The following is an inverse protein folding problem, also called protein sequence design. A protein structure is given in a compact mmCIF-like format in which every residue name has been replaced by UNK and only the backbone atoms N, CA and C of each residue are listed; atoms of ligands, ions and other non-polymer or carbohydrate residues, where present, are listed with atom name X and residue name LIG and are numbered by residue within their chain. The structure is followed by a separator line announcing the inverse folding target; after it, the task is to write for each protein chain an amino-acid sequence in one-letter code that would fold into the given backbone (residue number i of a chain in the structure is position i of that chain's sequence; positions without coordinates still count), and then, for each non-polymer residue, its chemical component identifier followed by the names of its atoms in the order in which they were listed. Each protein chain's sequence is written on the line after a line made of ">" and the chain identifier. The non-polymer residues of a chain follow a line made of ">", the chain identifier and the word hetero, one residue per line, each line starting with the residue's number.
data_IF_264650994053
#
_entry.id   IF_264650994053
#
_cell.length_a   1.000
_cell.length_b   1.000
_cell.length_c   1.000
_cell.angle_alpha   90.00
_cell.angle_beta   90.00
_cell.angle_gamma   90.00
#
_symmetry.space_group_name_H-M   'P 1'
#
loop_
_entity.id
_entity.type
_entity.pdbx_description
1 polymer ?
#
# COMPACT_ATOMS: atom_id res chain seq x y z
N UNK A 1 -6.82 24.30 11.50
CA UNK A 1 -6.56 25.17 10.30
C UNK A 1 -6.96 24.53 9.24
N UNK A 2 -7.31 24.96 8.65
CA UNK A 2 -8.04 24.34 7.08
C UNK A 2 -6.74 24.56 5.82
N UNK A 3 -6.17 23.42 5.73
CA UNK A 3 -5.27 23.16 4.73
C UNK A 3 -5.77 23.51 3.24
N UNK A 4 -5.45 24.40 2.58
CA UNK A 4 -5.78 24.37 1.21
C UNK A 4 -4.77 23.80 0.26
N UNK A 5 -5.34 22.61 -0.18
CA UNK A 5 -4.57 21.92 -1.59
C UNK A 5 -4.81 22.23 -2.62
N UNK A 6 -3.79 21.87 -3.48
CA UNK A 6 -3.82 22.61 -4.86
C UNK A 6 -3.69 21.64 -5.80
N UNK A 7 -4.89 21.28 -6.04
CA UNK A 7 -5.25 19.83 -7.02
C UNK A 7 -4.50 20.27 -8.48
N UNK A 8 -4.26 19.35 -9.05
CA UNK A 8 -3.70 19.61 -10.58
C UNK A 8 -5.25 19.12 -11.61
N UNK A 9 -5.12 19.94 -12.58
CA UNK A 9 -6.00 19.09 -13.58
C UNK A 9 -6.76 18.02 -13.76
N UNK A 10 -5.64 17.14 -14.13
CA UNK A 10 -5.62 15.70 -14.23
C UNK A 10 -5.94 14.49 -13.15
N UNK A 11 -5.39 15.26 -11.67
CA UNK A 11 -6.30 14.85 -10.68
C UNK A 11 -7.46 14.95 -10.71
N UNK A 12 -8.08 16.23 -10.73
CA UNK A 12 -9.42 16.80 -10.51
C UNK A 12 -10.28 15.57 -11.49
N UNK A 13 -9.75 15.82 -13.26
CA UNK A 13 -10.39 14.91 -13.84
C UNK A 13 -10.72 13.69 -13.44
N UNK A 14 -9.68 12.28 -12.61
CA UNK A 14 -10.12 11.60 -11.92
C UNK A 14 -10.59 11.29 -11.04
N UNK A 15 -10.91 12.73 -10.19
CA UNK A 15 -11.75 12.43 -9.31
C UNK A 15 -13.91 12.38 -9.90
N UNK A 16 -13.77 13.68 -10.75
CA UNK A 16 -14.77 13.76 -11.52
C UNK A 16 -15.05 12.39 -12.35
N UNK A 17 -14.27 11.52 -12.63
CA UNK A 17 -14.60 9.91 -13.46
C UNK A 17 -14.95 8.86 -11.94
N UNK A 18 -14.28 8.78 -10.99
CA UNK A 18 -14.41 8.38 -9.67
C UNK A 18 -15.78 8.68 -9.33
N UNK A 19 -15.99 9.71 -9.46
CA UNK A 19 -17.72 9.99 -8.71
C UNK A 19 -18.77 9.71 -9.49
N UNK A 20 -18.66 9.68 -10.83
CA UNK A 20 -19.42 9.56 -11.97
C UNK A 20 -19.82 7.55 -11.80
N UNK A 21 -18.45 6.90 -11.57
CA UNK A 21 -18.27 5.64 -11.55
C UNK A 21 -19.74 5.27 -10.48
N UNK A 22 -18.96 5.83 -8.96
CA UNK A 22 -19.80 5.54 -7.85
C UNK A 22 -21.14 5.72 -7.95
N UNK A 23 -21.29 6.94 -8.59
CA UNK A 23 -22.68 7.17 -9.06
C UNK A 23 -23.36 6.39 -9.88
N UNK A 24 -23.01 5.41 -11.14
CA UNK A 24 -23.79 4.42 -11.48
C UNK A 24 -23.36 3.11 -10.34
N UNK A 25 -22.48 2.49 -10.00
CA UNK A 25 -22.80 1.60 -9.67
C UNK A 25 -23.64 1.55 -8.25
N UNK A 26 -23.35 2.79 -7.44
CA UNK A 26 -24.29 2.87 -6.43
C UNK A 26 -25.25 3.35 -6.64
N UNK A 27 -25.66 4.21 -7.38
CA UNK A 27 -26.77 5.11 -7.06
C UNK A 27 -26.56 6.21 -5.90
N UNK A 28 -25.75 6.63 -5.65
CA UNK A 28 -25.03 7.75 -4.84
C UNK A 28 -24.62 8.71 -5.37
N UNK A 29 -25.16 10.04 -5.05
CA UNK A 29 -24.29 11.16 -5.60
C UNK A 29 -23.06 11.37 -4.20
N UNK A 30 -21.92 11.20 -4.48
CA UNK A 30 -20.90 12.18 -3.42
C UNK A 30 -20.17 13.04 -3.72
N UNK A 31 -20.05 14.09 -2.83
CA UNK A 31 -19.40 15.15 -3.38
C UNK A 31 -17.59 15.33 -3.50
N UNK A 32 -17.33 16.01 -3.42
CA UNK A 32 -15.47 16.14 -4.27
C UNK A 32 -14.64 15.96 -2.72
N UNK A 33 -15.44 16.48 -1.43
CA UNK A 33 -14.45 16.68 -0.38
C UNK A 33 -15.20 15.00 0.25
N UNK A 34 -16.11 14.73 0.54
CA UNK A 34 -16.45 12.88 1.12
C UNK A 34 -15.69 12.42 0.68
N UNK A 35 -15.27 12.29 -0.90
CA UNK A 35 -14.34 11.70 -1.97
C UNK A 35 -12.83 11.16 -1.30
N UNK A 36 -12.55 12.96 -1.37
CA UNK A 36 -11.14 13.41 -0.83
C UNK A 36 -10.76 12.71 0.21
N UNK A 37 -11.61 12.59 1.64
CA UNK A 37 -11.59 12.54 3.18
C UNK A 37 -11.70 11.10 3.22
N UNK A 38 -12.40 10.52 2.18
CA UNK A 38 -12.55 8.77 1.98
C UNK A 38 -11.38 8.17 1.71
N UNK A 39 -10.53 8.77 0.97
CA UNK A 39 -9.37 8.67 0.19
C UNK A 39 -8.22 8.67 1.32
N UNK A 40 -8.03 9.58 2.20
CA UNK A 40 -7.45 9.99 2.61
C UNK A 40 -7.17 9.11 4.06
N UNK A 41 -8.83 8.78 4.56
CA UNK A 41 -8.90 7.60 5.46
C UNK A 41 -8.11 5.98 5.08
N UNK A 42 -8.59 5.80 3.71
CA UNK A 42 -8.00 4.64 3.41
C UNK A 42 -6.14 4.30 3.61
N UNK A 43 -5.75 5.42 2.64
CA UNK A 43 -4.42 5.63 3.00
C UNK A 43 -3.83 6.20 4.28
N UNK A 44 -4.07 6.06 4.86
CA UNK A 44 -4.10 6.06 6.46
C UNK A 44 -4.42 5.35 7.10
N UNK A 45 -4.88 4.46 7.05
CA UNK A 45 -4.75 2.50 7.17
C UNK A 45 -3.94 2.23 6.91
N UNK A 46 -3.39 1.94 5.23
CA UNK A 46 -2.38 1.73 4.61
C UNK A 46 -1.52 2.40 4.56
N UNK A 47 -1.01 3.31 5.71
CA UNK A 47 0.34 4.48 5.79
C UNK A 47 1.54 3.57 5.13
N UNK A 48 2.05 2.69 5.44
CA UNK A 48 3.00 2.27 5.23
C UNK A 48 2.96 1.74 3.94
N UNK A 49 2.11 1.49 3.14
CA UNK A 49 2.70 1.09 1.95
C UNK A 49 2.08 2.32 1.26
N UNK A 50 2.01 3.65 1.47
CA UNK A 50 1.93 5.04 0.93
C UNK A 50 3.23 5.93 1.27
N UNK A 51 3.76 5.39 2.51
CA UNK A 51 5.21 5.40 2.64
C UNK A 51 6.65 4.95 2.29
N UNK A 52 5.92 4.00 1.70
CA UNK A 52 6.93 3.07 0.70
C UNK A 52 7.09 3.33 -0.67
N UNK A 53 5.63 4.01 -1.23
CA UNK A 53 5.68 4.63 -2.80
C UNK A 53 6.19 6.12 -2.80
N UNK A 54 6.65 6.47 -1.45
CA UNK A 54 7.54 7.56 -1.99
C UNK A 54 9.02 7.31 -1.72
N UNK A 55 9.19 5.66 -1.61
CA UNK A 55 10.90 5.00 -1.61
C UNK A 55 11.52 5.21 -2.75
N UNK A 56 12.46 6.17 -3.34
CA UNK A 56 13.04 6.14 -4.73
C UNK A 56 13.18 4.40 -5.23
N UNK A 57 13.56 3.38 -3.90
CA UNK A 57 13.60 1.89 -4.21
C UNK A 57 13.24 0.96 -3.21
N UNK A 58 12.05 -0.01 -3.32
CA UNK A 58 11.54 -0.96 -2.63
C UNK A 58 12.70 -1.93 -2.32
N UNK A 59 13.76 -1.67 -2.57
CA UNK A 59 14.92 -2.62 -1.82
C UNK A 59 16.43 -2.00 -2.37
N UNK A 60 16.90 -2.45 -1.22
CA UNK A 60 16.80 -3.02 -0.34
C UNK A 60 16.18 -2.32 1.63
N UNK A 61 15.57 -3.63 1.92
CA UNK A 61 14.96 -3.09 3.23
C UNK A 61 15.89 -2.22 3.96
N UNK A 62 15.69 -1.37 4.69
CA UNK A 62 15.88 -0.51 5.92
C UNK A 62 16.66 -1.58 7.04
N UNK A 63 18.04 -1.18 7.50
CA UNK A 63 18.55 -1.69 8.78
C UNK A 63 17.61 -2.04 9.84
N UNK A 64 16.66 -0.99 9.86
CA UNK A 64 15.36 -1.33 11.15
C UNK A 64 14.46 -2.58 10.66
N UNK A 65 14.23 -2.62 9.06
CA UNK A 65 13.09 -3.88 8.32
C UNK A 65 14.03 -5.08 8.67
N UNK A 66 15.38 -4.94 8.48
CA UNK A 66 16.26 -6.09 8.27
C UNK A 66 16.19 -6.90 9.61
N UNK A 67 16.47 -6.06 10.82
CA UNK A 67 16.49 -5.99 12.32
C UNK A 67 15.03 -6.94 12.66
N UNK A 68 14.11 -6.26 12.02
CA UNK A 68 12.58 -6.83 12.34
C UNK A 68 12.39 -8.22 11.73
N UNK A 69 12.81 -8.16 10.27
CA UNK A 69 12.68 -9.71 9.47
C UNK A 69 13.93 -10.42 10.43
N UNK A 70 14.80 -10.27 10.74
CA UNK A 70 15.81 -11.47 11.95
C UNK A 70 15.10 -11.61 12.82
N UNK A 71 14.55 -10.28 13.83
CA UNK A 71 13.88 -11.29 15.06
C UNK A 71 12.62 -12.04 15.05
N UNK A 72 12.75 -13.26 16.10
CA UNK A 72 12.42 -14.77 15.86
C UNK A 72 12.58 -15.57 14.65
N UNK A 73 13.82 -15.65 13.69
CA UNK A 73 15.00 -16.23 13.69
C UNK A 73 15.31 -17.43 14.52
N UNK A 74 14.84 -18.18 14.50
CA UNK A 74 15.67 -19.37 15.19
C UNK A 74 16.61 -20.41 14.13
N UNK A 75 17.99 -20.37 13.96
CA UNK A 75 18.69 -20.94 13.40
C UNK A 75 18.34 -22.64 13.67
N UNK A 76 17.88 -23.56 12.35
CA UNK A 76 18.02 -24.72 12.97
C UNK A 76 19.19 -25.76 13.42
N UNK A 77 20.20 -25.30 12.56
CA UNK A 77 21.31 -26.13 12.80
C UNK A 77 21.44 -27.14 11.49
N UNK A 78 20.42 -27.32 10.69
CA UNK A 78 20.08 -28.06 9.41
C UNK A 78 20.43 -27.15 8.22
N UNK A 79 21.67 -27.49 7.48
CA UNK A 79 21.70 -27.06 6.00
C UNK A 79 20.23 -28.28 5.32
N UNK A 80 20.12 -26.58 4.58
CA UNK A 80 19.09 -27.29 3.91
C UNK A 80 19.00 -26.58 2.37
N UNK A 81 19.75 -27.35 1.33
CA UNK A 81 19.21 -27.20 0.37
C UNK A 81 18.26 -27.04 -0.37
N UNK A 82 18.23 -26.36 -1.66
CA UNK A 82 17.18 -26.18 -2.83
C UNK A 82 16.56 -27.49 -3.28
N UNK A 83 17.10 -28.53 -3.09
CA UNK A 83 16.91 -29.94 -3.35
C UNK A 83 16.08 -30.20 -2.11
N UNK A 84 16.45 -30.34 -0.72
CA UNK A 84 15.37 -30.40 0.37
C UNK A 84 14.14 -30.01 0.52
N UNK A 85 13.57 -28.39 0.20
CA UNK A 85 12.39 -27.89 -0.19
C UNK A 85 11.91 -28.44 -1.18
N UNK A 86 12.41 -29.12 -2.59
CA UNK A 86 11.66 -29.71 -3.60
C UNK A 86 11.35 -30.90 -3.09
N UNK A 87 11.91 -31.85 -2.79
CA UNK A 87 11.67 -33.21 -2.15
C UNK A 87 10.05 -32.78 -1.10
N UNK A 88 9.99 -32.07 -0.62
CA UNK A 88 9.42 -31.21 0.71
C UNK A 88 7.89 -30.69 -0.02
N UNK A 89 8.03 -29.88 -0.88
CA UNK A 89 7.08 -28.96 -1.57
C UNK A 89 6.25 -29.66 -2.87
N UNK A 90 7.43 -30.38 -3.47
CA UNK A 90 7.20 -30.55 -5.01
C UNK A 90 7.07 -31.83 -4.79
N UNK A 91 7.61 -32.80 -4.13
CA UNK A 91 8.23 -34.35 -4.45
C UNK A 91 8.33 -35.28 -5.61
#
# INVERSE_FOLDING_TARGET
>A
MTTEVKIHEDAKSRLEELQAEIRLQTGRNVTRQELVAHLINDAYESRSDVINSFRESSVPLSEDEKETMRRGRFRSDVETDESDIDDVLYG
#
